data_IF_550788093398
#
_entry.id   IF_550788093398
#
_cell.length_a   1.000
_cell.length_b   1.000
_cell.length_c   1.000
_cell.angle_alpha   90.00
_cell.angle_beta   90.00
_cell.angle_gamma   90.00
#
_symmetry.space_group_name_H-M   'P 1'
#
loop_
_entity.id
_entity.type
_entity.pdbx_description
1 polymer ?
#
# COMPACT_ATOMS: atom_id res chain seq x y z
N UNK A 1 -2.45 -38.35 -27.96
CA UNK A 1 -3.89 -38.44 -28.05
C UNK A 1 -4.88 -38.78 -26.34
N UNK A 2 -4.56 -39.66 -25.94
CA UNK A 2 -4.84 -40.20 -24.91
C UNK A 2 -5.00 -39.54 -23.55
N UNK A 3 -3.92 -38.80 -23.33
CA UNK A 3 -3.46 -37.72 -22.08
C UNK A 3 -4.11 -36.76 -22.72
N UNK A 4 -4.49 -35.77 -23.73
CA UNK A 4 -5.24 -34.71 -23.96
C UNK A 4 -6.49 -34.59 -23.28
N UNK A 5 -6.80 -36.04 -23.85
CA UNK A 5 -8.25 -36.09 -23.75
C UNK A 5 -8.28 -36.20 -22.34
N UNK A 6 -7.56 -36.79 -21.07
CA UNK A 6 -7.75 -36.99 -19.78
C UNK A 6 -7.45 -35.49 -19.08
N UNK A 7 -7.03 -35.06 -19.76
CA UNK A 7 -6.57 -33.04 -19.54
C UNK A 7 -8.02 -32.38 -19.88
N UNK A 8 -8.77 -32.45 -20.72
CA UNK A 8 -10.10 -31.94 -21.21
C UNK A 8 -10.85 -32.47 -20.12
N UNK A 9 -11.02 -34.41 -19.81
CA UNK A 9 -11.91 -34.41 -18.69
C UNK A 9 -11.95 -33.80 -17.82
N UNK A 10 -10.24 -33.26 -17.09
CA UNK A 10 -10.19 -33.05 -16.00
C UNK A 10 -10.97 -31.43 -15.44
N UNK A 11 -10.09 -30.85 -17.32
CA UNK A 11 -10.59 -29.59 -16.57
C UNK A 11 -12.15 -29.35 -16.86
N UNK A 12 -12.94 -30.34 -17.25
CA UNK A 12 -14.33 -30.16 -17.14
C UNK A 12 -14.93 -30.46 -15.44
N UNK A 13 -14.53 -31.52 -15.55
CA UNK A 13 -14.76 -31.74 -13.95
C UNK A 13 -14.52 -30.90 -12.90
N UNK A 14 -13.41 -29.91 -13.10
CA UNK A 14 -13.36 -29.42 -12.14
C UNK A 14 -14.27 -27.73 -12.72
N UNK A 15 -14.44 -27.62 -13.52
CA UNK A 15 -15.42 -26.96 -13.83
C UNK A 15 -16.44 -27.17 -13.15
N UNK A 16 -16.86 -28.10 -13.60
CA UNK A 16 -18.66 -28.61 -12.66
C UNK A 16 -18.39 -28.71 -11.19
N UNK A 17 -17.48 -29.17 -10.60
CA UNK A 17 -17.23 -29.26 -9.13
C UNK A 17 -17.46 -27.46 -8.93
N UNK A 18 -16.66 -26.57 -8.99
CA UNK A 18 -16.34 -25.27 -8.56
C UNK A 18 -18.01 -24.83 -9.12
N UNK A 19 -18.65 -24.81 -9.92
CA UNK A 19 -20.00 -24.26 -10.31
C UNK A 19 -20.96 -24.88 -9.43
N UNK A 20 -21.03 -26.19 -9.56
CA UNK A 20 -21.77 -26.63 -8.56
C UNK A 20 -21.84 -26.14 -6.88
N UNK A 21 -20.24 -26.16 -6.38
CA UNK A 21 -19.77 -25.74 -5.13
C UNK A 21 -20.14 -24.47 -4.85
N UNK A 22 -20.28 -23.85 -5.82
CA UNK A 22 -20.78 -22.17 -5.40
C UNK A 22 -22.16 -21.97 -5.59
N UNK A 23 -22.98 -22.39 -6.28
CA UNK A 23 -24.16 -22.42 -6.32
C UNK A 23 -24.71 -23.23 -5.14
N UNK A 24 -24.04 -24.62 -4.33
CA UNK A 24 -24.38 -25.02 -3.09
C UNK A 24 -24.10 -24.30 -2.06
N UNK A 25 -22.58 -23.68 -2.35
CA UNK A 25 -22.52 -22.79 -0.91
C UNK A 25 -22.84 -21.18 -0.71
N UNK A 26 -23.13 -20.59 -1.99
CA UNK A 26 -24.27 -19.80 -2.14
C UNK A 26 -25.98 -19.84 -1.39
N UNK A 27 -25.53 -20.65 -0.20
CA UNK A 27 -26.57 -20.10 0.80
C UNK A 27 -27.10 -18.72 1.32
N UNK A 28 -27.92 -18.10 0.49
CA UNK A 28 -28.75 -16.94 1.04
C UNK A 28 -27.47 -16.42 2.00
N UNK A 29 -26.44 -15.68 1.72
CA UNK A 29 -26.06 -14.83 2.80
C UNK A 29 -26.79 -13.48 2.62
N UNK A 30 -27.39 -12.96 3.47
CA UNK A 30 -28.21 -11.57 3.12
C UNK A 30 -27.17 -10.55 3.12
N UNK A 31 -26.81 -10.08 2.19
CA UNK A 31 -26.18 -8.53 2.11
C UNK A 31 -26.92 -8.19 3.09
N UNK A 32 -26.54 -7.99 4.27
CA UNK A 32 -26.00 -7.17 5.50
C UNK A 32 -25.70 -5.80 4.38
N UNK A 33 -26.69 -4.80 3.44
CA UNK A 33 -26.36 -3.72 3.28
C UNK A 33 -26.16 -3.43 5.07
N UNK A 34 -24.45 -2.97 5.53
CA UNK A 34 -24.30 -2.32 6.42
C UNK A 34 -25.48 -1.05 6.68
N UNK A 35 -26.35 -1.56 7.65
CA UNK A 35 -27.07 0.36 7.98
C UNK A 35 -25.84 1.05 8.88
N UNK A 36 -25.86 2.05 7.45
CA UNK A 36 -24.60 2.98 7.86
C UNK A 36 -25.25 4.11 8.46
N UNK A 37 -26.39 3.21 9.44
CA UNK A 37 -26.80 4.35 10.57
C UNK A 37 -26.13 4.56 11.84
N UNK A 38 -25.78 6.06 11.70
CA UNK A 38 -24.84 6.56 12.57
C UNK A 38 -23.63 7.96 12.76
N UNK A 39 -22.70 7.60 10.98
CA UNK A 39 -21.93 8.46 11.14
C UNK A 39 -21.67 9.38 10.15
N UNK A 40 -22.33 8.65 9.51
CA UNK A 40 -22.73 10.22 8.29
C UNK A 40 -23.23 11.39 8.83
N UNK A 41 -22.64 12.15 9.96
CA UNK A 41 -22.71 13.97 9.58
C UNK A 41 -22.98 13.93 8.78
N UNK A 42 -24.12 14.36 7.95
CA UNK A 42 -24.26 15.09 6.55
C UNK A 42 -23.65 16.56 6.97
N UNK A 43 -22.52 16.66 6.44
CA UNK A 43 -22.01 18.13 6.79
C UNK A 43 -22.70 19.00 6.09
N UNK A 44 -23.24 19.43 6.70
CA UNK A 44 -23.99 20.89 6.12
C UNK A 44 -22.62 21.28 5.35
N UNK A 45 -22.95 21.34 3.85
CA UNK A 45 -22.09 22.39 2.91
C UNK A 45 -22.81 23.82 3.38
N UNK A 46 -22.34 24.23 4.15
CA UNK A 46 -22.24 26.13 4.75
C UNK A 46 -22.69 26.30 3.03
N UNK A 47 -24.10 26.96 2.81
CA UNK A 47 -24.70 27.21 1.98
C UNK A 47 -24.58 28.65 2.25
N UNK A 48 -23.76 29.21 1.98
CA UNK A 48 -23.33 30.77 2.13
C UNK A 48 -24.01 31.18 1.18
N UNK A 49 -25.24 31.65 1.31
CA UNK A 49 -26.65 32.06 1.05
C UNK A 49 -25.91 33.74 1.47
N UNK A 50 -25.83 34.16 0.00
CA UNK A 50 -25.39 35.54 -0.20
C UNK A 50 -25.56 36.85 0.33
N UNK A 51 -25.90 36.78 1.67
CA UNK A 51 -26.75 37.74 2.43
C UNK A 51 -25.53 38.70 3.29
N UNK A 52 -24.64 38.17 3.48
CA UNK A 52 -23.54 38.67 4.01
C UNK A 52 -22.58 38.46 3.33
N UNK A 53 -22.19 39.87 2.85
CA UNK A 53 -21.65 40.46 1.63
C UNK A 53 -19.89 40.36 1.54
N UNK A 54 -19.40 39.27 2.12
CA UNK A 54 -18.45 38.11 2.60
C UNK A 54 -18.30 37.52 1.34
N UNK A 55 -18.02 37.61 0.30
CA UNK A 55 -17.21 36.57 -0.54
C UNK A 55 -15.89 36.56 -0.49
N UNK A 56 -15.59 35.80 0.44
CA UNK A 56 -14.12 35.21 1.28
C UNK A 56 -13.98 34.59 -0.40
N UNK A 57 -13.02 34.82 -1.12
CA UNK A 57 -12.61 34.10 -2.42
C UNK A 57 -12.12 32.49 -1.51
N UNK A 58 -12.67 31.77 -2.14
CA UNK A 58 -11.90 30.16 -1.88
C UNK A 58 -10.64 29.85 -2.03
N UNK A 59 -9.24 30.51 -1.56
CA UNK A 59 -7.90 30.92 -1.58
C UNK A 59 -7.74 30.32 -0.61
N UNK A 60 -7.01 28.92 -0.61
CA UNK A 60 -5.80 28.41 0.49
C UNK A 60 -4.19 28.96 0.60
N UNK A 61 -4.10 29.66 -0.52
CA UNK A 61 -2.98 30.90 -0.74
C UNK A 61 -2.22 31.05 1.04
N UNK A 62 -3.46 32.03 1.61
CA UNK A 62 -2.51 32.64 2.56
C UNK A 62 -2.47 31.35 4.07
N UNK A 63 -3.65 30.68 3.63
CA UNK A 63 -3.42 29.10 5.15
C UNK A 63 -2.68 28.23 4.37
N UNK A 64 -2.31 28.26 3.53
CA UNK A 64 -0.80 27.38 2.74
C UNK A 64 0.53 28.22 3.41
N UNK A 65 0.01 29.32 3.20
CA UNK A 65 1.54 30.26 3.37
C UNK A 65 1.72 29.83 5.05
N UNK A 66 0.80 30.14 5.63
CA UNK A 66 1.42 29.99 7.11
C UNK A 66 1.53 28.47 7.58
N UNK A 67 1.14 27.40 6.84
CA UNK A 67 1.05 26.20 6.82
C UNK A 67 2.42 25.19 7.04
N UNK A 68 2.80 25.33 5.29
CA UNK A 68 3.86 25.06 4.95
C UNK A 68 4.77 25.11 5.08
N UNK A 69 5.60 25.69 6.20
CA UNK A 69 6.82 25.75 6.89
C UNK A 69 7.01 25.09 7.85
N UNK A 70 6.20 24.34 8.13
CA UNK A 70 6.44 23.61 9.11
C UNK A 70 5.85 22.03 8.62
N UNK A 71 5.63 21.92 8.10
CA UNK A 71 5.76 20.64 7.01
C UNK A 71 7.32 19.94 6.20
N UNK A 72 7.33 18.41 6.58
CA UNK A 72 8.98 18.02 6.18
C UNK A 72 8.77 16.99 5.34
N UNK A 73 9.59 16.64 4.54
CA UNK A 73 9.48 15.85 3.93
C UNK A 73 10.37 14.84 4.73
N UNK A 74 10.22 13.20 4.96
CA UNK A 74 10.79 12.34 5.69
C UNK A 74 11.32 11.09 4.67
N UNK A 75 12.69 10.96 4.22
CA UNK A 75 12.75 9.87 3.60
C UNK A 75 13.46 8.47 4.49
N UNK A 76 13.19 7.45 4.72
CA UNK A 76 13.51 7.12 5.14
C UNK A 76 13.76 5.34 4.87
N UNK A 77 15.16 4.89 5.19
CA UNK A 77 15.73 3.82 4.63
C UNK A 77 16.46 3.33 5.83
N UNK A 78 16.15 1.78 5.19
CA UNK A 78 17.00 0.43 5.81
C UNK A 78 18.52 0.60 5.70
N UNK A 79 19.73 0.30 6.45
CA UNK A 79 20.50 -0.40 6.28
C UNK A 79 20.91 -1.83 5.44
N UNK A 80 21.63 -1.50 4.26
CA UNK A 80 22.14 -2.87 3.47
C UNK A 80 22.96 -3.56 4.99
N UNK A 81 22.59 -4.92 5.20
CA UNK A 81 23.14 -5.26 6.24
C UNK A 81 24.47 -6.18 5.01
N UNK A 82 25.76 -5.86 5.58
CA UNK A 82 27.11 -6.54 5.26
C UNK A 82 27.22 -7.63 5.60
N UNK A 83 26.67 -8.77 4.64
CA UNK A 83 27.34 -9.68 4.64
C UNK A 83 26.16 -10.97 5.00
N UNK A 84 25.12 -10.88 3.99
CA UNK A 84 25.11 -12.76 3.76
C UNK A 84 25.55 -13.02 2.52
N UNK A 85 26.60 -13.66 2.54
CA UNK A 85 26.72 -15.06 1.40
C UNK A 85 26.18 -15.75 1.60
N UNK A 86 25.19 -15.90 0.68
CA UNK A 86 24.12 -16.92 0.63
C UNK A 86 24.93 -17.58 -0.13
N UNK A 87 25.60 -18.32 0.10
CA UNK A 87 25.76 -19.74 -0.61
C UNK A 87 24.75 -20.26 -1.37
N UNK A 88 24.95 -20.38 -2.96
CA UNK A 88 24.06 -20.90 -3.51
C UNK A 88 23.17 -22.13 -2.98
N UNK A 89 21.53 -22.23 -2.69
CA UNK A 89 21.59 -23.22 -1.97
C UNK A 89 20.38 -24.23 -2.53
N UNK A 90 21.20 -25.03 -3.25
CA UNK A 90 20.93 -25.79 -4.23
C UNK A 90 19.82 -26.06 -3.86
N UNK A 91 18.61 -25.66 -4.87
CA UNK A 91 17.38 -26.38 -4.59
C UNK A 91 17.19 -27.16 -5.14
N UNK A 92 16.55 -28.70 -4.76
CA UNK A 92 17.11 -29.92 -5.81
C UNK A 92 15.52 -29.85 -6.81
N UNK A 93 14.53 -28.48 -6.67
CA UNK A 93 14.35 -28.26 -7.66
C UNK A 93 14.73 -28.11 -9.38
N UNK A 94 15.76 -27.20 -8.76
CA UNK A 94 16.76 -26.95 -10.12
C UNK A 94 17.49 -27.98 -10.85
N UNK A 95 17.28 -29.25 -10.21
CA UNK A 95 17.78 -30.39 -11.17
C UNK A 95 16.44 -30.72 -11.95
N UNK A 96 15.36 -30.91 -11.59
CA UNK A 96 14.16 -31.50 -12.15
C UNK A 96 13.50 -30.56 -13.23
N UNK A 97 13.88 -29.41 -13.38
CA UNK A 97 13.58 -27.96 -14.37
C UNK A 97 14.32 -28.14 -15.46
N UNK A 98 15.62 -28.28 -15.53
CA UNK A 98 16.64 -28.33 -16.39
C UNK A 98 17.07 -27.03 -16.43
N UNK A 99 18.89 -27.37 -15.85
CA UNK A 99 18.92 -25.82 -15.93
C UNK A 99 19.24 -24.98 -16.98
N UNK A 100 18.31 -24.02 -17.24
CA UNK A 100 18.76 -23.19 -17.99
C UNK A 100 18.61 -21.28 -17.37
N UNK A 101 19.22 -20.70 -17.54
CA UNK A 101 19.46 -19.11 -16.91
C UNK A 101 18.34 -18.68 -17.16
N UNK A 102 16.91 -18.54 -17.48
CA UNK A 102 16.29 -17.97 -17.69
C UNK A 102 15.08 -17.90 -16.07
N UNK A 103 15.29 -18.57 -15.49
CA UNK A 103 14.68 -18.31 -14.11
C UNK A 103 15.51 -18.04 -13.13
N UNK A 104 16.71 -18.20 -13.93
CA UNK A 104 17.30 -17.74 -12.19
C UNK A 104 18.47 -16.25 -12.23
N UNK A 105 17.54 -15.14 -12.61
CA UNK A 105 17.85 -14.07 -12.00
C UNK A 105 17.57 -14.19 -10.67
N UNK A 106 19.01 -14.09 -9.67
CA UNK A 106 18.78 -13.71 -8.43
C UNK A 106 18.04 -12.33 -8.24
N UNK A 107 16.72 -11.91 -8.41
CA UNK A 107 16.26 -11.05 -8.27
C UNK A 107 16.68 -10.62 -6.51
N UNK A 108 17.67 -10.06 -6.36
CA UNK A 108 18.68 -9.21 -4.87
C UNK A 108 17.30 -9.30 -3.81
N UNK A 109 16.74 -10.02 -3.23
CA UNK A 109 15.83 -9.83 -2.08
C UNK A 109 16.52 -9.01 -1.02
N UNK A 110 17.54 -8.40 -0.99
CA UNK A 110 18.56 -7.75 0.10
C UNK A 110 18.78 -6.35 -0.85
N UNK A 111 17.79 -6.10 -1.51
CA UNK A 111 17.61 -4.13 -1.48
C UNK A 111 17.04 -3.67 -0.46
N UNK A 112 17.87 -2.52 0.16
CA UNK A 112 17.38 -2.25 1.30
C UNK A 112 15.80 -1.63 0.75
N UNK A 113 15.42 -1.60 2.33
CA UNK A 113 13.72 -0.77 2.11
C UNK A 113 14.34 0.36 1.67
N UNK A 114 13.37 1.25 0.96
CA UNK A 114 13.35 2.48 1.35
C UNK A 114 11.61 3.06 1.53
N UNK A 115 11.22 4.31 2.26
CA UNK A 115 10.20 4.76 2.16
C UNK A 115 10.13 6.25 2.28
N UNK A 116 8.98 6.74 1.86
CA UNK A 116 8.71 8.14 2.19
C UNK A 116 7.58 8.82 2.17
N UNK A 117 7.50 9.56 2.87
CA UNK A 117 6.31 10.25 4.08
C UNK A 117 6.70 12.00 4.36
N UNK A 118 5.62 12.25 5.03
CA UNK A 118 5.20 13.49 5.46
C UNK A 118 5.63 13.41 7.13
N UNK A 119 6.06 14.56 8.04
CA UNK A 119 6.16 15.04 9.04
C UNK A 119 5.37 16.27 9.17
N UNK A 120 4.97 16.76 10.50
CA UNK A 120 5.07 18.47 11.02
C UNK A 120 5.67 18.38 12.11
N UNK A 121 6.88 19.59 11.78
CA UNK A 121 7.52 19.91 13.13
C UNK A 121 6.06 20.94 13.95
N UNK A 122 5.99 19.76 15.38
CA UNK A 122 5.00 20.14 16.22
C UNK A 122 5.62 21.23 17.17
N UNK A 123 7.14 21.56 17.95
CA UNK A 123 7.66 22.09 18.82
C UNK A 123 8.64 22.82 17.95
N UNK A 124 9.08 23.95 18.78
CA UNK A 124 10.22 25.11 18.54
C UNK A 124 11.54 24.11 18.60
N UNK A 125 11.78 23.29 19.44
CA UNK A 125 12.83 22.49 19.96
C UNK A 125 13.02 21.31 18.59
N UNK A 126 12.22 21.26 17.54
CA UNK A 126 12.24 20.37 16.01
C UNK A 126 11.74 18.81 16.40
N UNK A 127 10.72 19.08 17.43
CA UNK A 127 9.92 17.06 17.32
C UNK A 127 9.44 17.36 16.30
N UNK A 128 8.98 16.61 15.45
CA UNK A 128 8.46 16.03 14.33
C UNK A 128 7.74 15.16 14.42
N UNK A 129 6.34 14.79 14.34
CA UNK A 129 4.98 13.91 14.11
C UNK A 129 5.03 13.43 12.94
N UNK A 130 4.88 12.12 12.36
CA UNK A 130 4.72 11.35 11.57
C UNK A 130 3.92 10.26 11.94
N UNK A 131 3.89 9.42 10.60
CA UNK A 131 3.08 8.18 10.89
C UNK A 131 3.85 6.68 11.33
N UNK A 132 3.70 6.06 12.12
CA UNK A 132 4.56 5.55 12.49
C UNK A 132 5.03 4.39 11.70
N UNK A 133 4.62 4.00 10.49
CA UNK A 133 4.42 2.81 9.26
C UNK A 133 5.56 3.97 8.57
N UNK A 134 5.95 5.23 8.15
CA UNK A 134 7.21 5.47 7.72
C UNK A 134 8.56 5.45 8.06
N UNK A 135 8.28 5.20 9.68
CA UNK A 135 10.03 5.27 10.67
C UNK A 135 10.69 4.49 10.88
N UNK A 136 9.04 3.08 10.93
CA UNK A 136 9.23 1.80 11.91
C UNK A 136 10.56 0.81 11.22
N UNK A 137 10.79 1.09 10.29
CA UNK A 137 11.87 -0.14 9.40
C UNK A 137 13.17 0.73 9.45
N UNK A 138 12.88 2.10 9.39
CA UNK A 138 14.05 3.25 9.38
C UNK A 138 15.32 3.15 10.01
N UNK A 139 16.21 2.44 9.63
CA UNK A 139 18.19 2.76 10.15
C UNK A 139 18.39 3.80 10.05
N UNK A 140 18.16 4.87 9.24
CA UNK A 140 18.34 6.00 8.73
C UNK A 140 17.23 7.15 8.29
N UNK A 141 17.19 8.23 8.98
CA UNK A 141 16.20 8.97 8.67
C UNK A 141 16.75 10.53 8.06
N UNK A 142 16.40 11.16 6.48
CA UNK A 142 16.76 12.28 6.15
C UNK A 142 15.65 13.15 5.83
N UNK A 143 15.66 14.29 6.84
CA UNK A 143 14.77 15.50 6.53
C UNK A 143 14.79 16.40 6.29
N UNK A 144 14.39 16.38 5.12
CA UNK A 144 13.61 18.06 4.31
C UNK A 144 12.97 19.17 4.74
N UNK A 145 13.26 20.07 4.98
CA UNK A 145 12.39 21.58 5.57
C UNK A 145 11.89 21.76 4.13
N UNK A 146 10.72 22.93 4.12
CA UNK A 146 9.82 23.60 2.83
C UNK A 146 10.72 24.50 2.42
N UNK A 147 12.18 24.88 3.21
CA UNK A 147 12.99 25.76 2.64
C UNK A 147 14.45 25.62 2.37
N UNK A 148 15.02 23.98 1.92
CA UNK A 148 15.86 23.72 1.21
C UNK A 148 15.44 23.53 0.01
#
# INVERSE_FOLDING_TARGET
MKQIASFVFAGIAGGLITLGGTRLFQQNQPVASPAYGGFVKKVSNVNVNGETGFSVPFDFTEAAALATPVVVHIAAKENEKPGGNQRPQNDPWSQFFGGGSFFNSPFDYNMPREGTGSGVIYTQDGYIITNNHVVEFADELEVTTNDN
#
